data_IF_354556816325
#
_entry.id   IF_354556816325
#
_cell.length_a   1.000
_cell.length_b   1.000
_cell.length_c   1.000
_cell.angle_alpha   90.00
_cell.angle_beta   90.00
_cell.angle_gamma   90.00
#
_symmetry.space_group_name_H-M   'P 1'
#
loop_
_entity.id
_entity.type
_entity.pdbx_description
1 polymer ?
#
# COMPACT_ATOMS: atom_id res chain seq x y z
N UNK A 1 -0.68 6.53 15.53
CA UNK A 1 -1.94 7.70 15.08
C UNK A 1 -2.93 7.39 15.69
N UNK A 2 -3.45 5.86 15.15
CA UNK A 2 -4.56 5.37 15.82
C UNK A 2 -4.79 5.07 17.55
N UNK A 3 -3.56 4.64 18.04
CA UNK A 3 -3.65 4.85 19.80
C UNK A 3 -3.71 6.49 19.99
N UNK A 4 -3.45 7.18 19.70
CA UNK A 4 -3.14 8.39 20.40
C UNK A 4 -4.82 8.87 20.01
N UNK A 5 -5.39 8.70 18.92
CA UNK A 5 -6.75 8.94 18.85
C UNK A 5 -7.42 8.44 19.68
N UNK A 6 -7.60 7.01 19.91
CA UNK A 6 -8.25 6.00 21.13
C UNK A 6 -8.12 6.80 22.35
N UNK A 7 -6.96 7.38 22.50
CA UNK A 7 -6.32 7.65 24.17
C UNK A 7 -7.04 9.22 23.85
N UNK A 8 -7.26 9.83 23.30
CA UNK A 8 -8.07 11.50 23.48
C UNK A 8 -6.86 12.32 23.51
N UNK A 9 -5.58 11.92 22.82
CA UNK A 9 -4.72 12.95 22.79
C UNK A 9 -4.42 13.61 21.70
N UNK A 10 -5.17 12.54 20.43
CA UNK A 10 -5.62 13.64 19.30
C UNK A 10 -7.37 13.61 18.94
N UNK A 11 -7.55 14.99 18.17
CA UNK A 11 -9.28 14.99 18.07
C UNK A 11 -9.73 14.15 16.75
N UNK A 12 -8.17 14.18 16.22
CA UNK A 12 -8.12 13.44 14.13
C UNK A 12 -7.41 12.98 13.92
N UNK A 13 -6.95 12.41 13.16
CA UNK A 13 -5.20 11.96 12.45
C UNK A 13 -5.41 11.56 10.88
N UNK A 14 -4.66 11.53 10.22
CA UNK A 14 -4.65 11.27 8.99
C UNK A 14 -4.35 9.52 8.59
N UNK A 15 -4.78 9.15 7.63
CA UNK A 15 -4.70 7.56 7.11
C UNK A 15 -4.62 7.87 5.88
N UNK A 16 -4.20 6.32 4.99
CA UNK A 16 -4.57 6.22 3.47
C UNK A 16 -5.22 5.03 3.50
N UNK A 17 -5.80 4.74 2.53
CA UNK A 17 -6.51 3.49 1.52
C UNK A 17 -5.58 2.46 1.92
N UNK A 18 -4.42 2.60 1.91
CA UNK A 18 -2.75 1.09 2.13
C UNK A 18 -2.95 1.15 3.33
N UNK A 19 -3.85 1.82 4.51
CA UNK A 19 -3.20 1.30 5.42
C UNK A 19 -4.06 -0.15 6.48
N UNK A 20 -4.18 -1.19 6.93
CA UNK A 20 -4.34 -2.24 7.22
C UNK A 20 -5.31 -1.73 8.30
N UNK A 21 -7.01 -1.48 7.92
CA UNK A 21 -8.13 -1.17 8.37
C UNK A 21 -7.67 -0.47 9.68
N UNK A 22 -9.11 0.56 9.52
CA UNK A 22 -9.72 1.64 10.41
C UNK A 22 -9.49 0.95 11.58
N UNK A 23 -9.39 0.69 12.87
CA UNK A 23 -10.02 0.60 14.06
C UNK A 23 -11.51 0.88 14.10
N UNK A 24 -12.38 -0.23 14.99
CA UNK A 24 -13.75 -0.34 14.44
C UNK A 24 -14.43 1.00 15.87
N UNK A 25 -13.29 1.43 16.73
CA UNK A 25 -14.20 2.57 17.42
C UNK A 25 -13.68 3.71 16.79
N UNK A 26 -12.89 4.21 15.68
CA UNK A 26 -13.02 5.22 15.00
C UNK A 26 -13.77 5.62 13.55
N UNK A 27 -13.63 6.26 12.89
CA UNK A 27 -14.62 6.69 11.87
C UNK A 27 -13.70 7.45 10.74
N UNK A 28 -13.52 6.95 9.49
CA UNK A 28 -13.02 7.70 8.24
C UNK A 28 -13.94 8.74 7.81
N UNK A 29 -13.95 9.97 7.84
CA UNK A 29 -14.29 10.76 7.16
C UNK A 29 -14.05 10.99 5.95
N UNK A 30 -14.84 11.28 4.97
CA UNK A 30 -14.67 11.89 3.30
C UNK A 30 -14.37 12.96 3.58
N UNK A 31 -13.05 13.53 2.58
CA UNK A 31 -12.46 14.40 2.18
C UNK A 31 -13.85 15.58 1.61
N UNK A 32 -13.73 16.81 2.27
CA UNK A 32 -14.60 17.49 1.58
C UNK A 32 -13.86 17.94 0.25
N UNK A 33 -14.85 19.18 -0.58
CA UNK A 33 -14.17 19.68 -1.81
C UNK A 33 -13.84 21.22 -1.71
N UNK A 34 -12.74 21.30 -2.37
CA UNK A 34 -11.55 20.71 -2.99
C UNK A 34 -11.00 19.62 -1.79
N UNK A 35 -10.30 18.43 -2.28
CA UNK A 35 -9.59 17.12 -1.50
C UNK A 35 -8.56 18.42 -0.40
N UNK A 36 -8.45 17.63 0.81
CA UNK A 36 -7.50 18.57 1.60
C UNK A 36 -5.41 18.06 1.01
N UNK A 37 -5.65 16.48 0.73
CA UNK A 37 -5.01 15.97 -0.06
C UNK A 37 -4.95 15.23 -1.17
N UNK A 38 -4.51 15.57 -2.19
CA UNK A 38 -4.08 14.68 -3.25
C UNK A 38 -4.15 13.68 -3.39
N UNK A 39 -4.80 13.05 -3.98
CA UNK A 39 -4.35 11.52 -4.30
C UNK A 39 -3.47 11.00 -4.80
N UNK A 40 -2.30 9.95 -4.07
CA UNK A 40 -1.19 9.84 -5.05
C UNK A 40 -1.25 8.22 -5.41
N UNK A 41 -0.33 7.90 -6.16
CA UNK A 41 -0.09 6.68 -6.51
C UNK A 41 1.32 5.95 -6.47
N UNK A 42 1.33 4.52 -5.53
CA UNK A 42 2.48 3.80 -5.34
C UNK A 42 3.21 3.44 -6.57
N UNK A 43 4.62 4.11 -6.95
CA UNK A 43 4.76 4.07 -8.03
C UNK A 43 6.27 3.96 -8.11
N UNK A 44 6.64 2.86 -8.88
CA UNK A 44 8.37 2.65 -8.83
C UNK A 44 9.59 3.20 -9.51
N UNK A 45 10.33 3.83 -8.72
CA UNK A 45 11.43 4.92 -8.82
C UNK A 45 12.83 4.50 -8.93
N UNK A 46 13.47 4.53 -9.89
CA UNK A 46 14.71 3.76 -10.11
C UNK A 46 15.73 4.82 -11.27
N UNK A 47 16.67 4.42 -10.78
CA UNK A 47 17.61 5.48 -11.98
C UNK A 47 17.84 5.18 -13.20
N UNK A 48 17.93 6.09 -13.85
CA UNK A 48 17.86 6.05 -15.31
C UNK A 48 18.79 4.97 -16.37
N UNK A 49 18.75 4.40 -17.02
CA UNK A 49 19.50 3.30 -17.23
C UNK A 49 20.24 2.57 -16.48
N UNK A 50 19.59 2.26 -14.87
CA UNK A 50 20.08 1.03 -14.17
C UNK A 50 19.23 -0.14 -14.02
N UNK A 51 18.09 0.05 -14.88
CA UNK A 51 17.36 -1.37 -15.10
C UNK A 51 17.59 -1.71 -16.77
N UNK A 52 17.09 -2.98 -16.66
CA UNK A 52 17.54 -3.58 -18.35
C UNK A 52 15.91 -3.40 -18.66
N UNK A 53 15.68 -3.56 -19.91
CA UNK A 53 14.22 -3.90 -20.73
C UNK A 53 13.55 -4.71 -19.79
N UNK A 54 14.39 -6.03 -19.84
CA UNK A 54 13.75 -7.17 -19.54
C UNK A 54 12.66 -7.34 -17.71
N UNK A 55 13.65 -6.24 -17.00
CA UNK A 55 13.36 -5.80 -15.97
C UNK A 55 12.47 -4.53 -15.27
N UNK A 56 12.47 -4.00 -16.57
CA UNK A 56 11.44 -2.68 -16.48
C UNK A 56 10.05 -3.13 -16.76
N UNK A 57 9.58 -4.47 -18.03
CA UNK A 57 8.86 -5.28 -18.13
C UNK A 57 8.39 -5.92 -17.06
N UNK A 58 8.85 -6.57 -16.31
CA UNK A 58 8.52 -7.28 -15.28
C UNK A 58 8.28 -6.07 -13.88
N UNK A 59 8.71 -4.96 -14.04
CA UNK A 59 7.89 -4.04 -13.16
C UNK A 59 6.88 -3.77 -13.84
N UNK A 60 6.48 -3.17 -14.92
CA UNK A 60 5.34 -2.88 -15.33
C UNK A 60 4.33 -4.09 -15.40
N UNK A 61 4.32 -4.69 -15.51
CA UNK A 61 3.32 -6.16 -15.33
C UNK A 61 2.91 -5.95 -13.98
N UNK A 62 4.06 -6.14 -12.85
CA UNK A 62 3.20 -6.02 -11.78
C UNK A 62 2.31 -4.76 -10.88
N UNK A 63 3.23 -3.77 -11.86
CA UNK A 63 2.26 -2.49 -11.76
C UNK A 63 0.77 -2.04 -12.37
N UNK A 64 0.93 -3.13 -13.36
CA UNK A 64 -0.51 -3.70 -14.41
C UNK A 64 -1.49 -4.21 -13.16
N UNK A 65 -0.83 -5.16 -12.18
CA UNK A 65 -2.31 -6.44 -11.51
C UNK A 65 -1.93 -5.88 -10.38
N UNK A 66 -1.04 -4.94 -9.32
CA UNK A 66 -1.09 -4.69 -7.70
C UNK A 66 -2.10 -3.33 -7.70
N UNK A 67 -3.08 -3.88 -7.26
CA UNK A 67 -4.16 -3.15 -6.55
C UNK A 67 -4.02 -2.63 -4.89
N UNK A 68 -5.07 -1.55 -4.72
CA UNK A 68 -4.92 -1.30 -2.98
C UNK A 68 -5.29 -2.74 -2.49
N UNK A 69 -6.14 -3.41 -2.31
CA UNK A 69 -6.61 -4.23 -1.98
C UNK A 69 -5.13 -5.44 -1.68
N UNK A 70 -4.78 -5.49 -2.40
CA UNK A 70 -3.66 -6.71 -2.50
C UNK A 70 -2.72 -6.08 -1.40
N UNK A 71 -1.99 -4.80 -1.86
CA UNK A 71 -0.97 -4.00 -0.68
C UNK A 71 -1.51 -3.77 0.78
N UNK A 72 -2.84 -3.66 0.79
CA UNK A 72 -3.62 -3.51 2.25
C UNK A 72 -3.30 -5.20 2.92
N UNK A 73 -3.77 -5.66 2.08
CA UNK A 73 -3.51 -7.42 2.30
C UNK A 73 -2.32 -7.96 2.89
N UNK A 74 -1.09 -7.93 2.12
CA UNK A 74 0.19 -7.95 2.14
C UNK A 74 1.15 -6.86 3.48
N UNK A 75 0.32 -5.68 3.50
CA UNK A 75 0.71 -4.66 4.76
C UNK A 75 -0.10 -5.53 5.82
N UNK A 76 -0.82 -6.28 6.07
CA UNK A 76 -1.73 -6.46 7.03
C UNK A 76 -0.75 -8.26 7.45
N UNK A 77 -0.11 -8.99 6.76
CA UNK A 77 0.79 -9.71 7.08
C UNK A 77 1.91 -9.28 7.55
N UNK A 78 2.41 -8.34 6.72
CA UNK A 78 3.78 -8.17 8.04
C UNK A 78 3.44 -7.43 9.19
N UNK A 79 2.45 -6.71 9.57
CA UNK A 79 2.19 -5.83 10.22
C UNK A 79 1.88 -7.23 11.55
N UNK A 80 1.51 -8.74 11.30
CA UNK A 80 1.36 -9.36 11.82
C UNK A 80 2.21 -9.93 12.37
N UNK A 81 3.40 -10.23 11.80
CA UNK A 81 4.75 -10.57 12.03
C UNK A 81 5.11 -11.46 10.43
N UNK A 82 4.50 -11.77 9.53
CA UNK A 82 4.99 -12.26 8.57
C UNK A 82 6.22 -11.23 7.81
N UNK A 83 7.35 -12.34 7.33
CA UNK A 83 8.42 -11.48 6.96
C UNK A 83 8.07 -10.98 5.58
N UNK A 84 8.03 -9.45 5.11
CA UNK A 84 8.11 -8.74 3.52
C UNK A 84 8.36 -9.69 2.82
N UNK A 85 9.56 -10.04 2.47
CA UNK A 85 10.04 -11.13 1.19
C UNK A 85 9.49 -12.43 1.32
N UNK A 86 9.25 -12.95 2.55
CA UNK A 86 8.42 -14.11 1.95
C UNK A 86 6.60 -13.38 1.25
N UNK A 87 5.85 -12.66 2.24
CA UNK A 87 4.48 -12.19 1.41
C UNK A 87 4.62 -11.80 0.19
N UNK A 88 5.72 -10.97 -0.24
CA UNK A 88 6.05 -10.52 -1.95
C UNK A 88 6.30 -11.65 -2.65
N UNK A 89 6.73 -12.70 -2.01
CA UNK A 89 7.21 -13.92 -2.80
C UNK A 89 5.79 -14.13 -3.34
N UNK A 90 4.89 -15.09 -1.81
CA UNK A 90 3.76 -15.45 -2.20
C UNK A 90 2.75 -14.97 -2.78
N UNK A 91 2.82 -13.71 -3.15
CA UNK A 91 1.99 -13.15 -4.22
C UNK A 91 2.72 -13.11 -5.88
N UNK A 92 3.65 -13.26 -5.61
CA UNK A 92 4.39 -13.18 -6.78
C UNK A 92 4.47 -14.77 -7.70
N UNK A 93 3.90 -15.80 -7.37
CA UNK A 93 3.93 -17.18 -6.83
C UNK A 93 2.31 -17.05 -7.56
N UNK A 94 1.49 -16.59 -7.05
CA UNK A 94 -0.22 -16.07 -7.47
C UNK A 94 0.19 -15.33 -8.96
N UNK A 95 0.67 -14.66 -9.05
CA UNK A 95 0.84 -14.18 -10.23
C UNK A 95 2.10 -13.69 -11.10
N UNK A 96 2.55 -14.95 -12.00
CA UNK A 96 3.37 -15.08 -12.80
C UNK A 96 3.84 -14.00 -13.70
N UNK A 97 4.68 -13.91 -13.66
CA UNK A 97 5.43 -12.77 -15.04
C UNK A 97 6.06 -13.48 -16.10
N UNK A 98 5.70 -12.41 -17.00
CA UNK A 98 6.29 -12.92 -18.42
C UNK A 98 5.54 -13.85 -19.28
N UNK A 99 3.89 -14.24 -19.23
CA UNK A 99 2.90 -14.52 -20.00
C UNK A 99 2.76 -14.28 -20.50
#
# INVERSE_FOLDING_TARGET
>A
MFAAVRAGQLTAGWTTTADPGTPADLVALSDGKPALIRAENVVPLYRRNALSERQLLAINEVAGVLDTAALVDMRRQVDTGADPQAVAGGWLAEHPLGR
#
